data_IF_398274417783
#
_entry.id   IF_398274417783
#
_cell.length_a   1.000
_cell.length_b   1.000
_cell.length_c   1.000
_cell.angle_alpha   90.00
_cell.angle_beta   90.00
_cell.angle_gamma   90.00
#
_symmetry.space_group_name_H-M   'P 1'
#
loop_
_entity.id
_entity.type
_entity.pdbx_description
1 polymer ?
#
# COMPACT_ATOMS: atom_id res chain seq x y z
N UNK A 1 55.22 -37.65 1.36
CA UNK A 1 54.13 -37.82 1.79
C UNK A 1 52.96 -36.57 2.36
N UNK A 2 52.45 -35.93 1.98
CA UNK A 2 51.06 -35.13 2.93
C UNK A 2 50.79 -34.14 2.37
N UNK A 3 51.88 -33.37 0.91
CA UNK A 3 51.49 -31.31 0.31
C UNK A 3 50.06 -32.10 -0.95
N UNK A 4 49.68 -32.67 -1.30
CA UNK A 4 48.52 -33.24 -2.24
C UNK A 4 47.23 -33.02 -1.31
N UNK A 5 47.17 -33.28 -0.07
CA UNK A 5 46.09 -33.68 1.21
C UNK A 5 45.70 -32.42 1.90
N UNK A 6 46.57 -31.65 1.84
CA UNK A 6 46.37 -30.44 2.67
C UNK A 6 45.88 -29.16 1.55
N UNK A 7 46.24 -29.60 0.37
CA UNK A 7 45.85 -28.34 -0.78
C UNK A 7 44.14 -28.74 -0.74
N UNK A 8 43.93 -29.88 -1.22
CA UNK A 8 42.61 -30.66 -1.56
C UNK A 8 41.43 -30.39 -0.18
N UNK A 9 41.92 -30.18 0.51
CA UNK A 9 41.38 -29.49 2.10
C UNK A 9 40.81 -28.45 1.84
N UNK A 10 42.02 -27.36 1.48
CA UNK A 10 42.00 -26.18 1.50
C UNK A 10 40.89 -25.65 0.46
N UNK A 11 40.86 -26.29 -0.92
CA UNK A 11 40.16 -25.78 -1.96
C UNK A 11 38.68 -26.63 -1.70
N UNK A 12 37.80 -27.25 -1.20
CA UNK A 12 37.13 -27.76 -0.70
C UNK A 12 36.54 -26.87 0.42
N UNK A 13 37.18 -26.44 1.54
CA UNK A 13 36.61 -25.60 2.46
C UNK A 13 36.25 -24.15 2.02
N UNK A 14 36.92 -23.96 1.08
CA UNK A 14 36.41 -22.23 -0.02
C UNK A 14 35.55 -22.89 -0.90
N UNK A 15 35.16 -23.62 -1.36
CA UNK A 15 34.37 -24.08 -2.00
C UNK A 15 32.88 -23.80 -1.71
N UNK A 16 32.69 -24.66 -0.29
CA UNK A 16 32.28 -24.65 0.54
C UNK A 16 31.97 -23.29 1.43
N UNK A 17 32.99 -22.57 1.35
CA UNK A 17 32.60 -20.88 2.14
C UNK A 17 31.96 -20.00 1.17
N UNK A 18 31.99 -20.97 -0.01
CA UNK A 18 32.19 -19.62 -1.49
C UNK A 18 30.18 -19.76 -1.79
N UNK A 19 29.56 -21.17 -1.67
CA UNK A 19 28.12 -21.46 -1.59
C UNK A 19 27.39 -21.16 -0.53
N UNK A 20 28.28 -21.06 0.36
CA UNK A 20 27.65 -20.63 1.78
C UNK A 20 27.50 -18.50 1.78
N UNK A 21 27.95 -18.61 1.05
CA UNK A 21 27.92 -16.74 0.85
C UNK A 21 27.08 -16.27 -0.22
N UNK A 22 26.67 -17.19 -0.90
CA UNK A 22 25.42 -17.17 -2.21
C UNK A 22 23.84 -17.19 -1.83
N UNK A 23 24.12 -17.95 -0.62
CA UNK A 23 22.87 -18.00 -0.30
C UNK A 23 21.90 -16.77 0.83
N UNK A 24 22.61 -15.89 0.58
CA UNK A 24 21.98 -14.36 1.59
C UNK A 24 21.38 -13.08 0.95
N UNK A 25 21.17 -14.02 -0.29
CA UNK A 25 19.83 -12.80 -1.44
C UNK A 25 18.68 -13.10 -0.43
N UNK A 26 18.61 -12.32 0.43
CA UNK A 26 17.75 -11.82 0.89
C UNK A 26 16.23 -11.37 0.12
N UNK A 27 15.31 -11.68 -0.30
CA UNK A 27 14.44 -11.18 -1.03
C UNK A 27 13.48 -9.90 -0.69
N UNK A 28 13.91 -9.06 -0.64
CA UNK A 28 13.10 -7.88 0.03
C UNK A 28 11.89 -7.70 -0.97
N UNK A 29 10.43 -7.45 -0.29
CA UNK A 29 9.33 -7.35 -0.23
C UNK A 29 9.24 -5.68 -0.65
N UNK A 30 8.92 -5.44 -2.32
CA UNK A 30 8.91 -4.03 -2.62
C UNK A 30 7.52 -3.54 -1.86
N UNK A 31 7.51 -2.22 -1.54
CA UNK A 31 7.37 -1.47 -1.01
C UNK A 31 6.41 -0.35 -1.44
N UNK A 32 6.56 -0.25 -2.74
CA UNK A 32 6.53 0.94 -3.85
C UNK A 32 4.86 0.14 -4.34
N UNK A 33 4.11 1.31 -4.30
CA UNK A 33 2.43 1.13 -5.06
C UNK A 33 2.80 1.09 -6.48
N UNK A 34 1.84 0.10 -6.87
CA UNK A 34 1.31 0.10 -8.19
C UNK A 34 -0.03 0.69 -8.55
N UNK A 35 0.01 1.78 -9.42
CA UNK A 35 -1.27 3.08 -9.74
C UNK A 35 -2.46 1.58 -10.23
N UNK A 36 -3.46 2.56 -9.61
CA UNK A 36 -4.68 1.57 -9.94
C UNK A 36 -4.67 2.24 -11.56
N UNK A 37 -5.50 1.51 -12.87
CA UNK A 37 -5.74 1.36 -13.86
C UNK A 37 -7.32 1.42 -13.81
N UNK A 38 -8.09 2.50 -13.76
CA UNK A 38 -9.28 2.45 -14.16
C UNK A 38 -9.80 2.04 -15.40
N UNK A 39 -10.86 1.26 -15.38
CA UNK A 39 -11.82 0.49 -16.16
C UNK A 39 -10.92 -1.00 -16.22
N UNK A 40 -9.77 -1.13 -15.45
CA UNK A 40 -9.16 -2.95 -15.84
C UNK A 40 -8.90 -3.32 -14.47
N UNK A 41 -8.35 -2.58 -13.68
CA UNK A 41 -8.68 -3.46 -12.10
C UNK A 41 -10.05 -3.57 -11.19
N UNK A 42 -9.69 -4.62 -10.70
CA UNK A 42 -11.33 -4.94 -9.63
C UNK A 42 -11.02 -4.04 -8.54
N UNK A 43 -11.64 -4.16 -7.57
CA UNK A 43 -11.87 -4.00 -6.25
C UNK A 43 -12.05 -5.38 -5.32
N UNK A 44 -10.70 -5.80 -4.69
CA UNK A 44 -10.78 -7.10 -4.26
C UNK A 44 -11.75 -7.44 -2.65
N UNK A 45 -12.63 -5.95 -2.36
CA UNK A 45 -13.34 -6.31 -1.55
C UNK A 45 -14.79 -6.30 -2.31
N UNK A 46 -15.18 -5.57 -3.22
CA UNK A 46 -16.93 -5.77 -3.77
C UNK A 46 -16.56 -6.30 -5.14
N UNK A 47 -15.70 -6.78 -5.84
CA UNK A 47 -15.28 -7.27 -6.73
C UNK A 47 -16.02 -6.29 -8.36
N UNK A 48 -16.13 -5.53 -7.92
CA UNK A 48 -16.49 -4.07 -9.12
C UNK A 48 -15.36 -3.52 -9.75
N UNK A 49 -14.99 -3.14 -11.22
CA UNK A 49 -14.08 -2.54 -12.30
C UNK A 49 -14.17 -1.30 -11.25
N UNK A 50 -12.59 -0.79 -10.91
CA UNK A 50 -12.50 0.67 -10.14
C UNK A 50 -12.79 1.41 -11.75
N UNK A 51 -13.60 1.98 -11.07
CA UNK A 51 -13.87 3.35 -12.51
C UNK A 51 -13.67 4.84 -12.19
N UNK A 52 -13.41 5.18 -10.61
CA UNK A 52 -12.42 6.09 -10.43
C UNK A 52 -11.44 6.05 -9.66
N UNK A 53 -10.23 6.07 -10.49
CA UNK A 53 -9.03 6.58 -9.74
C UNK A 53 -8.72 7.15 -8.47
N UNK A 54 -9.29 8.12 -8.44
CA UNK A 54 -8.75 9.43 -7.81
C UNK A 54 -9.10 8.90 -6.28
N UNK A 55 -9.97 8.26 -6.12
CA UNK A 55 -10.25 7.35 -4.82
C UNK A 55 -9.77 6.25 -4.64
N UNK A 56 -9.03 5.67 -5.49
CA UNK A 56 -8.84 3.93 -4.92
C UNK A 56 -7.77 4.27 -4.32
N UNK A 57 -7.63 2.98 -3.70
CA UNK A 57 -6.60 2.37 -2.38
C UNK A 57 -5.80 1.24 -2.49
N UNK A 58 -5.09 0.94 -2.30
CA UNK A 58 -4.04 -0.15 -2.23
C UNK A 58 -3.17 -0.65 -0.97
N UNK A 59 -3.34 -1.86 -0.86
CA UNK A 59 -3.40 -2.48 0.36
C UNK A 59 -1.19 -3.11 -0.11
N UNK A 60 -0.23 -3.01 0.31
CA UNK A 60 0.99 -4.29 0.09
C UNK A 60 0.82 -4.33 1.52
N UNK A 61 0.84 -5.85 1.47
CA UNK A 61 1.04 -7.09 2.45
C UNK A 61 2.22 -7.00 3.16
N UNK A 62 3.05 -7.30 4.30
CA UNK A 62 4.30 -8.35 4.75
C UNK A 62 4.58 -9.00 3.53
N UNK A 63 4.09 -9.89 3.02
CA UNK A 63 4.20 -11.23 1.91
C UNK A 63 4.37 -10.27 0.34
N UNK A 64 4.27 -9.21 0.35
CA UNK A 64 4.65 -8.73 -0.61
C UNK A 64 3.51 -8.90 -1.91
N UNK A 65 2.06 -9.48 -1.32
CA UNK A 65 0.66 -8.97 -1.93
C UNK A 65 -0.03 -8.32 -1.75
N UNK A 66 -0.02 -7.34 -3.16
CA UNK A 66 -1.01 -6.13 -3.83
C UNK A 66 -2.11 -6.02 -3.39
N UNK A 67 -2.95 -5.55 -2.78
CA UNK A 67 -4.96 -5.58 -2.91
C UNK A 67 -5.29 -3.97 -3.47
N UNK A 68 -6.12 -4.10 -4.49
CA UNK A 68 -6.70 -2.65 -4.92
C UNK A 68 -8.15 -2.73 -4.36
N UNK A 69 -8.35 -1.58 -4.22
CA UNK A 69 -9.84 -1.13 -3.61
C UNK A 69 -10.54 0.03 -4.02
N UNK A 70 -11.39 0.49 -4.52
CA UNK A 70 -12.45 1.01 -5.01
C UNK A 70 -12.20 2.35 -4.07
N UNK A 71 -12.11 2.58 -2.54
CA UNK A 71 -12.06 3.94 -1.97
C UNK A 71 -12.03 3.54 -0.48
N UNK A 72 -11.72 3.95 0.20
CA UNK A 72 -11.18 3.94 1.67
C UNK A 72 -12.30 3.05 2.64
N UNK A 73 -13.15 3.28 2.21
CA UNK A 73 -14.71 2.30 2.76
C UNK A 73 -14.28 0.98 2.17
N UNK A 74 -14.22 0.18 1.25
CA UNK A 74 -14.03 -0.87 0.80
C UNK A 74 -12.55 -1.79 1.11
N UNK A 75 -11.22 -0.49 1.64
CA UNK A 75 -10.69 -1.16 1.86
C UNK A 75 -10.82 -1.39 3.63
N UNK A 76 -11.42 -0.54 4.15
CA UNK A 76 -11.08 -0.91 5.75
C UNK A 76 -12.12 -1.83 6.52
N UNK A 77 -13.43 -1.78 5.67
CA UNK A 77 -14.60 -3.09 5.74
C UNK A 77 -13.96 -3.91 5.30
N UNK A 78 -12.94 -4.01 4.94
CA UNK A 78 -12.35 -5.51 3.81
C UNK A 78 -11.48 -6.41 5.23
N UNK A 79 -10.35 -5.03 5.67
CA UNK A 79 -10.04 -5.15 6.52
C UNK A 79 -10.15 -5.80 7.86
N UNK A 80 -10.95 -5.39 8.50
CA UNK A 80 -12.49 -5.63 9.39
C UNK A 80 -13.04 -6.83 9.48
N UNK A 81 -13.73 -7.17 7.96
CA UNK A 81 -14.26 -8.24 7.89
C UNK A 81 -13.27 -9.13 7.62
N UNK A 82 -12.34 -9.64 7.17
CA UNK A 82 -11.03 -10.55 6.87
C UNK A 82 -10.47 -10.53 8.07
N UNK A 83 -10.76 -9.80 9.19
CA UNK A 83 -9.79 -9.82 10.18
C UNK A 83 -8.40 -9.87 10.03
N UNK A 84 -7.73 -8.91 9.19
CA UNK A 84 -6.42 -8.78 8.80
C UNK A 84 -6.00 -7.85 9.76
N UNK A 85 -4.81 -8.66 10.48
CA UNK A 85 -4.10 -7.55 11.56
C UNK A 85 -3.47 -6.51 10.85
N UNK A 86 -3.56 -5.14 11.22
CA UNK A 86 -2.59 -4.19 10.91
C UNK A 86 -1.14 -4.41 10.63
N UNK A 87 -0.10 -5.22 11.56
CA UNK A 87 0.98 -5.75 11.81
C UNK A 87 1.63 -6.72 10.34
N UNK A 88 0.42 -7.10 9.97
CA UNK A 88 0.10 -8.06 8.59
C UNK A 88 0.63 -6.91 6.95
N UNK A 89 0.32 -5.55 7.84
CA UNK A 89 0.00 -4.69 6.20
C UNK A 89 1.65 -3.81 6.63
N UNK A 90 2.18 -4.16 5.28
CA UNK A 90 3.89 -3.31 5.08
C UNK A 90 3.37 -2.06 4.57
N UNK A 91 2.48 -1.70 3.83
CA UNK A 91 1.26 -0.43 3.55
C UNK A 91 0.46 0.24 3.06
N UNK A 92 -0.33 1.05 3.38
CA UNK A 92 -1.40 1.39 2.81
C UNK A 92 -1.39 2.92 1.86
N UNK A 93 -1.72 2.55 0.57
CA UNK A 93 -1.21 3.85 -0.22
C UNK A 93 -3.10 4.13 -0.96
N UNK A 94 -3.18 5.83 -0.68
CA UNK A 94 -4.54 6.08 -1.56
C UNK A 94 -4.25 6.95 -2.79
N UNK A 95 -5.15 6.77 -3.38
CA UNK A 95 -4.26 7.98 -5.12
C UNK A 95 -4.88 9.23 -4.41
N UNK A 96 -3.92 10.39 -5.15
CA UNK A 96 -3.86 11.32 -4.96
C UNK A 96 -4.98 11.73 -5.62
N UNK A 97 -6.35 12.89 -4.80
CA UNK A 97 -7.68 13.45 -5.55
C UNK A 97 -7.20 14.19 -6.84
N UNK A 98 -6.15 14.97 -6.98
CA UNK A 98 -5.71 15.91 -7.80
C UNK A 98 -4.80 15.29 -8.82
N UNK A 99 -4.07 13.55 -8.22
CA UNK A 99 -3.10 13.68 -9.51
C UNK A 99 -3.75 11.78 -9.53
N UNK A 100 -4.86 11.11 -9.95
CA UNK A 100 -4.90 10.21 -9.34
C UNK A 100 -3.96 8.85 -10.15
N UNK A 101 -2.93 8.98 -10.89
CA UNK A 101 -1.84 8.49 -11.01
C UNK A 101 -0.53 8.26 -10.16
N UNK A 102 -0.69 8.96 -9.06
CA UNK A 102 -0.13 8.92 -7.99
C UNK A 102 -0.99 8.65 -6.86
N UNK A 103 -0.01 7.57 -6.19
CA UNK A 103 -0.35 6.77 -5.11
C UNK A 103 0.40 7.37 -3.81
N UNK A 104 -0.05 7.97 -2.85
CA UNK A 104 0.42 8.44 -1.36
C UNK A 104 0.58 7.53 -0.04
N UNK A 105 1.99 7.36 0.84
CA UNK A 105 1.57 6.50 2.21
C UNK A 105 0.47 7.24 2.33
N UNK A 106 -0.42 6.69 3.15
CA UNK A 106 -2.33 7.32 3.59
C UNK A 106 -1.37 7.65 4.97
N UNK A 107 -0.29 7.60 5.73
CA UNK A 107 0.89 8.12 7.00
C UNK A 107 1.05 9.64 6.40
N UNK A 108 1.08 10.00 5.38
CA UNK A 108 2.02 11.42 5.11
C UNK A 108 0.59 12.32 3.95
N UNK A 109 -0.38 11.34 3.59
CA UNK A 109 -1.78 12.34 2.73
C UNK A 109 -2.30 13.02 3.66
N UNK A 110 -2.79 14.32 3.40
CA UNK A 110 -3.65 14.97 4.07
C UNK A 110 -5.11 14.21 3.15
N UNK A 111 -5.94 13.82 4.09
CA UNK A 111 -7.13 13.63 4.15
C UNK A 111 -8.09 14.30 4.56
N UNK A 112 -9.36 14.34 3.79
CA UNK A 112 -10.60 15.46 3.43
C UNK A 112 -11.35 14.52 3.17
N UNK A 113 -12.09 14.76 4.56
CA UNK A 113 -13.52 14.14 4.66
C UNK A 113 -14.62 14.53 4.91
N UNK A 114 -15.96 14.50 4.16
CA UNK A 114 -17.42 15.12 4.00
C UNK A 114 -18.01 14.39 3.32
N UNK A 115 -19.36 14.82 3.30
CA UNK A 115 -20.97 13.99 3.03
C UNK A 115 -21.30 14.47 1.80
N UNK A 116 -20.56 15.44 0.89
CA UNK A 116 -20.67 16.12 -0.27
C UNK A 116 -19.44 15.09 -1.08
N UNK A 117 -18.36 14.88 -0.77
CA UNK A 117 -17.73 13.75 -1.76
C UNK A 117 -17.74 12.47 -1.75
N UNK A 118 -18.39 12.36 -2.82
CA UNK A 118 -19.03 11.43 -3.55
C UNK A 118 -18.37 10.50 -4.15
N UNK A 119 -17.21 9.54 -3.36
CA UNK A 119 -16.11 8.21 -3.59
C UNK A 119 -17.39 6.78 -3.94
N UNK A 120 -16.80 5.75 -5.02
CA UNK A 120 -17.38 5.07 -5.21
C UNK A 120 -18.80 4.10 -4.59
N UNK A 121 -18.26 3.52 -3.40
CA UNK A 121 -18.70 3.44 -1.82
C UNK A 121 -19.14 4.10 -1.06
N UNK A 122 -19.36 5.20 -1.06
CA UNK A 122 -19.60 6.48 -0.42
C UNK A 122 -18.81 6.18 0.87
N UNK A 123 -17.45 6.51 0.57
CA UNK A 123 -16.24 6.24 1.79
C UNK A 123 -16.12 8.10 2.17
N UNK A 124 -16.93 8.51 1.18
CA UNK A 124 -16.66 10.68 1.58
C UNK A 124 -15.52 10.59 1.72
N UNK A 125 -13.99 10.50 1.29
CA UNK A 125 -12.59 10.87 1.68
C UNK A 125 -12.03 10.67 0.34
N UNK A 126 -11.38 12.35 -0.08
CA UNK A 126 -10.28 12.40 -0.75
C UNK A 126 -9.01 12.78 -0.36
N UNK A 127 -8.08 12.36 -0.87
CA UNK A 127 -6.32 12.34 -0.17
C UNK A 127 -6.00 13.24 -1.21
N UNK A 128 -4.81 13.67 -0.45
CA UNK A 128 -4.03 14.71 -1.49
C UNK A 128 -2.72 14.77 -0.73
N UNK A 129 -1.43 15.12 -1.78
CA UNK A 129 -0.02 14.96 -1.60
C UNK A 129 0.21 16.44 -0.46
N UNK A 130 -0.40 17.68 -0.95
CA UNK A 130 -0.21 19.20 -0.41
C UNK A 130 -1.39 19.52 0.42
N UNK A 131 -1.83 19.45 1.98
CA UNK A 131 -2.48 20.35 2.85
C UNK A 131 -3.02 21.76 2.44
N UNK A 132 -1.95 22.08 1.61
CA UNK A 132 -2.97 23.38 1.22
C UNK A 132 -3.90 23.18 0.55
N UNK A 133 -3.55 22.07 -0.60
CA UNK A 133 -4.51 21.93 -1.48
C UNK A 133 -5.49 21.00 -0.95
N UNK A 134 -5.49 20.17 0.08
CA UNK A 134 -6.18 19.59 0.59
C UNK A 134 -7.84 20.82 1.78
N UNK A 135 -6.71 21.70 2.56
CA UNK A 135 -7.64 22.92 2.97
C UNK A 135 -8.68 23.73 2.07
N UNK A 136 -7.99 23.80 0.73
CA UNK A 136 -8.89 24.92 -0.28
C UNK A 136 -9.90 23.76 -0.15
N UNK A 137 -9.54 22.24 -0.60
CA UNK A 137 -10.64 21.56 -1.26
C UNK A 137 -11.68 21.65 0.18
N UNK A 138 -11.23 20.95 1.27
CA UNK A 138 -12.51 20.81 2.27
C UNK A 138 -13.03 21.96 2.42
N UNK A 139 -12.57 23.08 2.53
CA UNK A 139 -13.31 24.53 2.73
C UNK A 139 -14.15 24.64 1.23
N UNK A 140 -14.10 24.73 -0.12
CA UNK A 140 -15.00 24.52 -0.74
C UNK A 140 -16.23 23.39 -0.92
N UNK A 141 -15.79 22.32 -0.45
CA UNK A 141 -16.66 21.15 -0.55
C UNK A 141 -17.77 21.13 1.32
N UNK A 142 -17.34 22.06 2.32
CA UNK A 142 -17.86 22.07 3.63
C UNK A 142 -17.75 20.44 4.07
N UNK A 143 -16.49 20.17 3.91
CA UNK A 143 -15.66 19.31 4.43
C UNK A 143 -14.79 19.41 5.24
N UNK A 144 -14.76 17.85 6.24
CA UNK A 144 -13.29 18.16 6.99
C UNK A 144 -11.74 17.74 6.94
N UNK A 145 -10.77 18.34 7.21
CA UNK A 145 -9.46 18.01 7.03
C UNK A 145 -9.26 16.94 8.35
N UNK A 146 -9.09 15.90 8.33
CA UNK A 146 -8.86 15.10 9.36
C UNK A 146 -7.22 14.79 9.74
N UNK A 147 -7.52 14.97 10.86
CA UNK A 147 -5.96 15.00 11.54
C UNK A 147 -4.98 14.11 11.96
N UNK A 148 -5.74 12.84 11.31
CA UNK A 148 -4.74 11.67 11.31
C UNK A 148 -6.14 10.54 10.64
N UNK A 149 -5.25 9.48 9.75
CA UNK A 149 -5.91 8.42 8.75
C UNK A 149 -6.00 7.42 10.28
N UNK A 150 -6.39 7.28 11.11
CA UNK A 150 -6.63 6.48 12.31
C UNK A 150 -7.91 6.53 12.70
N UNK A 151 -8.57 7.94 12.02
CA UNK A 151 -9.79 7.88 12.26
C UNK A 151 -10.88 7.22 11.20
N UNK A 152 -10.17 6.85 9.83
CA UNK A 152 -10.71 5.88 9.02
C UNK A 152 -10.83 4.69 9.59
N UNK A 153 -10.14 3.76 9.93
CA UNK A 153 -10.01 2.59 10.92
C UNK A 153 -10.91 2.28 12.08
N UNK A 154 -11.81 3.72 13.10
CA UNK A 154 -12.60 3.09 14.21
C UNK A 154 -13.95 3.91 13.30
N UNK A 155 -14.19 4.45 12.48
CA UNK A 155 -15.24 4.79 11.48
C UNK A 155 -15.81 3.83 10.78
N UNK A 156 -15.12 2.43 9.76
CA UNK A 156 -15.34 1.63 9.51
C UNK A 156 -14.64 0.31 9.81
#
# INVERSE_FOLDING_TARGET
MNFVQLKRKSTLVSLLALTFLVSLVSCSVSDKPVPVKAGTDECTACKMVITDAKFACEIITAKGRFMKFDDVSCLFNYIKKQDISMESILKIYVADYAQSDQMIDIKEASLVMGADIHSPMNGGVAAFVSKEVATEYARQNNAELLDSWEILVKKH
#
